data_IF_170882647762
#
_entry.id   IF_170882647762
#
_cell.length_a   1.000
_cell.length_b   1.000
_cell.length_c   1.000
_cell.angle_alpha   90.00
_cell.angle_beta   90.00
_cell.angle_gamma   90.00
#
_symmetry.space_group_name_H-M   'P 1'
#
loop_
_entity.id
_entity.type
_entity.pdbx_description
1 polymer ?
#
# COMPACT_ATOMS: atom_id res chain seq x y z
N UNK A 1 8.74 -42.35 19.51
CA UNK A 1 9.17 -41.18 19.00
C UNK A 1 9.23 -40.83 17.18
N UNK A 2 7.43 -40.20 17.43
CA UNK A 2 6.88 -40.61 16.31
C UNK A 2 7.80 -38.99 15.74
N UNK A 3 8.28 -39.12 14.41
CA UNK A 3 8.50 -37.82 13.83
C UNK A 3 7.12 -37.60 12.78
N UNK A 4 6.26 -36.53 13.61
CA UNK A 4 5.67 -35.68 12.80
C UNK A 4 5.89 -34.77 12.15
N UNK A 5 5.45 -34.50 10.39
CA UNK A 5 6.28 -33.59 9.18
C UNK A 5 6.23 -32.38 9.60
N UNK A 6 6.99 -31.81 9.38
CA UNK A 6 7.54 -30.37 8.96
C UNK A 6 6.54 -30.01 7.46
N UNK A 7 5.81 -30.63 7.21
CA UNK A 7 5.17 -30.03 5.81
C UNK A 7 3.65 -29.52 6.21
N UNK A 8 2.92 -30.10 7.21
CA UNK A 8 2.39 -29.44 7.84
C UNK A 8 1.90 -27.93 8.12
N UNK A 9 2.73 -27.28 8.96
CA UNK A 9 3.65 -25.97 9.19
C UNK A 9 3.53 -24.89 7.77
N UNK A 10 3.77 -25.68 6.60
CA UNK A 10 3.88 -24.77 5.12
C UNK A 10 2.93 -24.16 4.73
N UNK A 11 1.97 -24.92 4.72
CA UNK A 11 0.26 -24.59 4.08
C UNK A 11 -0.51 -23.93 4.63
N UNK A 12 -0.27 -23.20 6.38
CA UNK A 12 -1.39 -22.31 6.63
C UNK A 12 -0.37 -21.21 7.03
N UNK A 13 1.10 -20.72 6.52
CA UNK A 13 1.67 -19.54 6.08
C UNK A 13 1.16 -18.73 4.79
N UNK A 14 0.31 -19.49 3.94
CA UNK A 14 -0.20 -19.06 3.01
C UNK A 14 -1.98 -18.19 2.66
N UNK A 15 -2.46 -18.38 3.65
CA UNK A 15 -3.84 -18.46 3.95
C UNK A 15 -4.53 -16.90 3.13
N UNK A 16 -3.70 -15.78 4.08
CA UNK A 16 -4.78 -14.37 3.96
C UNK A 16 -4.52 -13.52 3.88
N UNK A 17 -3.28 -13.55 2.42
CA UNK A 17 -2.99 -13.01 1.61
C UNK A 17 -3.70 -13.71 -0.07
N UNK A 18 -4.35 -15.22 0.08
CA UNK A 18 -4.87 -15.59 -0.31
C UNK A 18 -6.27 -15.70 -0.09
N UNK A 19 -6.67 -15.50 1.11
CA UNK A 19 -8.15 -15.79 1.08
C UNK A 19 -9.10 -13.95 0.63
N UNK A 20 -8.15 -13.02 0.66
CA UNK A 20 -8.25 -11.74 0.20
C UNK A 20 -8.49 -11.57 -1.33
N UNK A 21 -7.43 -12.10 -1.74
CA UNK A 21 -7.15 -12.76 -3.30
C UNK A 21 -8.00 -13.28 -3.79
N UNK A 22 -8.59 -14.67 -2.89
CA UNK A 22 -9.64 -15.22 -3.57
C UNK A 22 -11.00 -15.08 -3.60
N UNK A 23 -11.00 -13.74 -2.89
CA UNK A 23 -12.88 -13.13 -2.71
C UNK A 23 -12.45 -11.97 -3.85
N UNK A 24 -10.99 -11.52 -4.38
CA UNK A 24 -11.09 -11.01 -5.21
C UNK A 24 -11.34 -11.24 -6.70
N UNK A 25 -11.07 -12.98 -6.50
CA UNK A 25 -11.22 -13.79 -7.85
C UNK A 25 -12.43 -14.31 -7.96
N UNK A 26 -13.27 -14.89 -6.82
CA UNK A 26 -14.67 -15.13 -6.86
C UNK A 26 -15.26 -14.55 -7.13
N UNK A 27 -15.09 -12.99 -6.65
CA UNK A 27 -16.10 -11.86 -7.41
C UNK A 27 -15.23 -11.67 -8.56
N UNK A 28 -16.09 -12.48 -9.40
CA UNK A 28 -15.77 -12.57 -11.25
C UNK A 28 -17.43 -11.16 -11.58
N UNK A 29 -16.85 -10.22 -11.30
CA UNK A 29 -17.40 -8.77 -11.19
C UNK A 29 -18.84 -9.72 -12.86
N UNK A 30 -19.66 -9.01 -12.46
CA UNK A 30 -20.78 -9.03 -12.78
C UNK A 30 -20.96 -7.90 -13.76
N UNK A 31 -19.87 -6.78 -14.23
CA UNK A 31 -19.51 -5.99 -14.52
C UNK A 31 -18.72 -6.29 -15.93
N UNK A 32 -19.86 -6.70 -17.40
CA UNK A 32 -18.64 -6.74 -18.55
C UNK A 32 -17.66 -5.97 -18.47
N UNK A 33 -16.30 -6.10 -18.24
CA UNK A 33 -15.48 -4.76 -18.59
C UNK A 33 -14.91 -4.93 -20.19
N UNK A 34 -15.19 -3.83 -19.99
CA UNK A 34 -14.76 -3.11 -21.80
C UNK A 34 -13.50 -3.44 -22.32
N UNK A 35 -13.27 -3.77 -23.52
CA UNK A 35 -12.43 -4.28 -24.05
C UNK A 35 -10.99 -3.61 -23.81
N UNK A 36 -10.94 -1.92 -23.82
CA UNK A 36 -10.59 -1.33 -23.57
C UNK A 36 -9.69 -1.06 -21.77
N UNK A 37 -10.16 -1.58 -21.40
CA UNK A 37 -10.38 -1.81 -19.84
C UNK A 37 -8.96 -2.89 -20.05
N UNK A 38 -9.52 -4.13 -20.40
CA UNK A 38 -8.85 -5.40 -20.67
C UNK A 38 -6.98 -5.27 -20.69
N UNK A 39 -7.33 -4.34 -22.23
CA UNK A 39 -5.93 -3.60 -22.55
C UNK A 39 -5.37 -3.21 -21.85
N UNK A 40 -5.27 -2.04 -21.35
CA UNK A 40 -4.85 -1.43 -20.04
C UNK A 40 -3.98 -2.30 -18.87
N UNK A 41 -4.67 -3.21 -18.55
CA UNK A 41 -4.29 -4.40 -17.73
C UNK A 41 -3.03 -4.73 -17.84
N UNK A 42 -3.32 -5.40 -19.25
CA UNK A 42 -2.04 -6.10 -20.03
C UNK A 42 -1.23 -5.24 -20.26
N UNK A 43 -1.13 -3.54 -21.01
CA UNK A 43 -0.32 -3.21 -21.06
C UNK A 43 0.76 -3.09 -20.09
N UNK A 44 0.18 -2.69 -18.62
CA UNK A 44 1.00 -2.56 -17.54
C UNK A 44 1.61 -3.51 -17.23
N UNK A 45 1.08 -4.65 -17.13
CA UNK A 45 1.54 -6.03 -16.26
C UNK A 45 2.48 -6.44 -17.53
N UNK A 46 2.61 -6.24 -18.78
CA UNK A 46 3.88 -6.48 -19.86
C UNK A 46 4.76 -5.50 -19.66
N UNK A 47 4.59 -4.19 -19.06
CA UNK A 47 4.86 -3.02 -18.85
C UNK A 47 6.79 -3.40 -17.18
N UNK A 48 5.50 -3.63 -16.51
CA UNK A 48 5.74 -3.78 -15.03
C UNK A 48 6.98 -5.62 -15.06
N UNK A 49 6.30 -6.33 -16.15
CA UNK A 49 7.63 -7.21 -15.72
C UNK A 49 8.42 -7.15 -16.95
N UNK A 50 8.57 -6.11 -17.68
CA UNK A 50 9.75 -6.01 -18.72
C UNK A 50 10.55 -5.15 -18.15
N UNK A 51 10.12 -4.26 -16.92
CA UNK A 51 11.16 -3.36 -16.22
C UNK A 51 11.64 -4.07 -15.15
N UNK A 52 11.26 -4.83 -14.76
CA UNK A 52 11.67 -5.51 -13.56
C UNK A 52 13.23 -6.18 -13.68
N UNK A 53 14.63 -5.49 -13.30
CA UNK A 53 15.31 -6.83 -13.42
C UNK A 53 15.03 -8.49 -12.88
N UNK A 54 15.14 -9.44 -13.78
CA UNK A 54 15.16 -11.09 -12.89
C UNK A 54 16.38 -10.83 -11.86
N UNK A 55 16.81 -10.03 -11.03
CA UNK A 55 17.72 -9.84 -10.15
C UNK A 55 17.51 -9.44 -9.31
N UNK A 56 16.43 -8.74 -8.88
CA UNK A 56 15.59 -7.97 -7.27
C UNK A 56 15.14 -9.42 -6.17
N UNK A 57 16.08 -9.79 -5.35
CA UNK A 57 15.52 -10.02 -4.23
C UNK A 57 14.47 -9.16 -3.61
N UNK A 58 13.47 -9.82 -3.48
CA UNK A 58 12.36 -9.24 -2.94
C UNK A 58 12.73 -9.11 -1.64
N UNK A 59 11.87 -7.84 -0.51
CA UNK A 59 12.00 -7.35 0.68
C UNK A 59 10.36 -8.05 1.14
N UNK A 60 9.95 -9.02 0.58
CA UNK A 60 8.89 -9.84 1.27
C UNK A 60 9.01 -11.07 0.85
N UNK A 61 8.17 -12.51 0.66
CA UNK A 61 8.62 -13.90 0.80
C UNK A 61 7.79 -14.15 -1.11
N UNK A 62 7.46 -12.93 -1.83
CA UNK A 62 6.80 -13.20 -3.19
C UNK A 62 7.76 -12.71 -4.05
N UNK A 63 7.55 -12.73 -5.32
CA UNK A 63 7.99 -12.00 -6.31
C UNK A 63 7.28 -10.76 -6.16
N UNK A 64 8.06 -9.45 -6.60
CA UNK A 64 7.94 -8.04 -6.79
C UNK A 64 6.63 -8.11 -7.46
N UNK A 65 6.23 -8.67 -8.92
CA UNK A 65 4.92 -8.71 -9.69
C UNK A 65 3.70 -9.71 -8.81
N UNK A 66 4.25 -10.54 -7.85
CA UNK A 66 3.18 -11.39 -7.46
C UNK A 66 2.72 -10.33 -5.27
N UNK A 67 3.20 -9.74 -5.26
CA UNK A 67 2.80 -8.60 -4.32
C UNK A 67 2.03 -7.42 -5.06
N UNK A 68 2.53 -6.99 -6.22
CA UNK A 68 1.88 -5.64 -7.44
C UNK A 68 0.01 -6.58 -8.03
N UNK A 69 0.33 -7.98 -8.51
CA UNK A 69 -0.91 -8.62 -8.50
C UNK A 69 -2.03 -8.74 -7.22
N UNK A 70 -1.34 -9.30 -6.25
CA UNK A 70 -2.32 -9.53 -4.90
C UNK A 70 -3.03 -7.92 -4.77
N UNK A 71 -2.20 -6.69 -4.62
CA UNK A 71 -2.95 -5.60 -4.78
C UNK A 71 -3.97 -5.64 -5.52
N UNK A 72 -3.81 -5.95 -6.72
CA UNK A 72 -4.91 -5.27 -7.45
C UNK A 72 -5.82 -6.45 -7.54
N UNK A 73 -5.65 -7.41 -6.78
CA UNK A 73 -6.79 -8.45 -6.48
C UNK A 73 -7.54 -8.05 -5.63
N UNK A 74 -7.05 -7.45 -4.46
CA UNK A 74 -7.63 -6.86 -2.98
C UNK A 74 -8.71 -5.42 -3.30
N UNK A 75 -7.50 -4.75 -4.44
CA UNK A 75 -8.54 -3.41 -4.74
C UNK A 75 -9.68 -3.56 -6.09
N UNK A 76 -9.77 -5.53 -6.55
CA UNK A 76 -11.08 -5.72 -7.25
C UNK A 76 -11.80 -6.50 -6.50
N UNK A 77 -11.23 -6.94 -5.89
CA UNK A 77 -12.59 -7.22 -4.25
C UNK A 77 -13.34 -6.17 -3.99
N UNK A 78 -12.29 -4.93 -3.70
CA UNK A 78 -13.39 -4.28 -3.07
C UNK A 78 -14.45 -3.41 -4.13
N UNK A 79 -13.79 -3.65 -5.13
CA UNK A 79 -14.85 -3.06 -6.54
C UNK A 79 -13.88 -1.47 -6.28
N UNK A 80 -12.93 -1.39 -6.27
CA UNK A 80 -12.49 -0.26 -6.76
C UNK A 80 -12.08 -0.24 -8.13
N UNK A 81 -11.72 1.25 -8.57
CA UNK A 81 -12.41 1.47 -10.20
C UNK A 81 -11.12 1.02 -10.60
N UNK A 82 -11.38 0.56 -12.38
CA UNK A 82 -10.35 0.33 -13.08
C UNK A 82 -8.93 0.96 -12.85
N UNK A 83 -9.21 2.19 -12.99
CA UNK A 83 -7.99 3.26 -13.10
C UNK A 83 -7.16 2.96 -11.09
N UNK A 84 -7.91 2.70 -10.22
CA UNK A 84 -7.32 2.56 -8.97
C UNK A 84 -6.24 1.07 -8.83
N UNK A 85 -7.03 -0.01 -9.42
CA UNK A 85 -6.52 -1.30 -9.69
C UNK A 85 -5.07 -1.46 -10.58
N UNK A 86 -5.05 -0.52 -11.68
CA UNK A 86 -4.05 -0.09 -12.51
C UNK A 86 -3.11 0.79 -11.02
N UNK A 87 -3.59 1.45 -10.74
CA UNK A 87 -2.59 2.24 -9.81
C UNK A 87 -2.13 1.33 -8.62
N UNK A 88 -2.56 0.21 -8.27
CA UNK A 88 -1.83 -0.99 -7.40
C UNK A 88 -0.96 -1.34 -8.12
N UNK A 89 -1.39 -1.69 -9.42
CA UNK A 89 -0.18 -2.16 -10.13
C UNK A 89 1.25 -1.53 -10.39
N UNK A 90 1.28 -0.14 -9.78
CA UNK A 90 2.05 0.91 -10.01
C UNK A 90 2.43 1.31 -9.10
N UNK A 91 1.65 1.41 -8.37
CA UNK A 91 1.79 2.46 -6.66
C UNK A 91 3.34 2.32 -6.23
N UNK A 92 4.59 1.37 -6.57
CA UNK A 92 5.78 1.70 -6.06
C UNK A 92 6.62 1.55 -7.09
N UNK A 93 6.34 2.16 -8.48
CA UNK A 93 7.07 2.08 -9.58
C UNK A 93 8.16 3.14 -9.60
N UNK A 94 8.25 4.30 -8.72
CA UNK A 94 8.92 4.83 -8.78
C UNK A 94 9.52 5.25 -7.53
N UNK A 95 9.70 4.20 -6.53
CA UNK A 95 9.70 3.82 -5.51
C UNK A 95 8.87 4.88 -4.44
N UNK A 96 9.26 4.19 -3.23
CA UNK A 96 8.21 4.72 -2.08
C UNK A 96 9.01 5.13 -0.67
N UNK A 97 8.87 5.93 0.28
CA UNK A 97 9.18 5.90 1.54
C UNK A 97 10.14 4.65 2.50
N UNK A 98 8.99 3.76 2.27
CA UNK A 98 9.17 2.71 2.86
C UNK A 98 10.06 1.51 1.58
N UNK A 99 10.30 1.63 0.16
CA UNK A 99 10.62 0.88 -0.61
C UNK A 99 11.39 1.74 -1.58
N UNK A 100 13.07 1.64 -1.75
CA UNK A 100 13.85 2.43 -2.68
C UNK A 100 14.98 1.36 -3.05
N UNK A 101 13.94 0.06 -3.96
CA UNK A 101 14.91 -1.00 -4.57
C UNK A 101 15.16 -0.81 -6.05
N UNK A 102 13.91 -1.30 -6.68
CA UNK A 102 13.50 -1.42 -8.37
C UNK A 102 12.71 0.24 -8.43
N UNK A 103 13.21 1.04 -8.77
CA UNK A 103 12.52 2.50 -9.88
C UNK A 103 12.97 2.34 -10.82
N UNK A 104 12.43 2.96 -11.91
CA UNK A 104 11.62 3.62 -13.02
C UNK A 104 12.03 5.19 -13.03
N UNK A 105 12.89 5.90 -14.09
CA UNK A 105 12.98 7.10 -13.90
C UNK A 105 11.75 7.97 -14.36
N UNK A 106 11.81 9.33 -13.16
CA UNK A 106 10.19 9.39 -13.74
C UNK A 106 10.41 10.40 -15.26
N UNK A 107 11.61 10.37 -15.95
CA UNK A 107 11.19 10.33 -17.55
C UNK A 107 10.09 9.33 -18.09
N UNK A 108 9.32 8.15 -17.77
CA UNK A 108 8.94 7.04 -17.77
C UNK A 108 7.44 7.44 -17.81
N UNK A 109 7.31 8.61 -16.40
CA UNK A 109 6.09 9.17 -16.25
C UNK A 109 4.89 9.33 -17.61
N UNK A 110 5.65 9.67 -19.02
CA UNK A 110 4.25 9.79 -20.05
C UNK A 110 3.90 8.34 -20.79
N UNK A 111 5.00 7.61 -20.36
CA UNK A 111 4.58 6.00 -20.81
C UNK A 111 4.09 5.63 -20.32
N UNK A 112 4.12 5.75 -18.50
CA UNK A 112 2.66 5.24 -17.97
C UNK A 112 1.58 5.30 -17.96
N UNK A 113 1.59 6.83 -18.46
CA UNK A 113 0.38 7.95 -18.66
C UNK A 113 -0.44 6.81 -19.61
N UNK A 114 0.22 6.41 -20.85
CA UNK A 114 -0.36 6.21 -22.11
C UNK A 114 -1.03 4.69 -21.80
N UNK A 115 -0.40 4.16 -21.12
CA UNK A 115 -0.54 2.79 -20.84
C UNK A 115 -1.40 2.91 -19.79
N UNK A 116 -1.78 2.94 -18.45
CA UNK A 116 -2.73 2.76 -17.53
C UNK A 116 -3.75 4.02 -17.41
N UNK A 117 -3.31 5.02 -18.45
CA UNK A 117 -3.93 6.67 -18.25
C UNK A 117 -3.69 7.47 -17.04
N UNK A 118 -4.18 8.97 -17.20
CA UNK A 118 -4.01 9.86 -16.34
C UNK A 118 -3.99 9.69 -14.91
N UNK A 119 -5.61 9.11 -14.48
CA UNK A 119 -5.81 9.17 -13.15
C UNK A 119 -4.91 8.07 -12.17
N UNK A 120 -4.63 6.71 -13.08
CA UNK A 120 -3.81 5.98 -12.44
C UNK A 120 -2.10 6.13 -12.29
N UNK A 121 -1.60 6.83 -12.99
CA UNK A 121 -0.02 7.67 -13.02
C UNK A 121 -0.23 8.15 -11.72
N UNK A 122 -1.17 9.64 -12.13
CA UNK A 122 -1.09 10.17 -10.73
C UNK A 122 -1.34 9.54 -9.46
N UNK A 123 -2.14 8.90 -8.84
CA UNK A 123 -2.25 8.19 -8.11
C UNK A 123 -1.14 7.65 -7.34
N UNK A 124 -0.68 6.73 -8.36
CA UNK A 124 0.85 5.87 -7.87
C UNK A 124 1.66 6.61 -7.86
N UNK A 125 2.10 7.88 -8.57
CA UNK A 125 2.81 8.83 -8.52
C UNK A 125 2.90 9.40 -6.99
N UNK A 126 1.92 9.82 -6.72
CA UNK A 126 1.12 10.67 -5.63
C UNK A 126 2.07 9.44 -3.94
N UNK A 127 1.39 8.38 -4.44
CA UNK A 127 1.77 7.28 -3.96
C UNK A 127 3.68 6.92 -3.40
N UNK A 128 3.74 7.11 -4.57
CA UNK A 128 5.69 7.35 -4.31
C UNK A 128 6.25 8.67 -3.51
N UNK A 129 5.35 9.51 -4.07
CA UNK A 129 5.66 10.59 -3.53
C UNK A 129 5.15 11.31 -1.70
N UNK A 130 4.45 10.26 -1.00
CA UNK A 130 3.73 10.77 -0.08
C UNK A 130 4.56 10.82 1.45
N UNK A 131 4.78 11.36 2.06
CA UNK A 131 5.19 11.06 3.73
C UNK A 131 4.02 10.57 4.34
N UNK A 132 4.45 9.52 4.94
CA UNK A 132 3.71 8.71 5.47
C UNK A 132 2.92 9.06 6.78
N UNK A 133 4.15 9.78 7.79
CA UNK A 133 3.51 10.45 8.76
C UNK A 133 2.62 11.63 8.53
N UNK A 134 2.91 12.26 7.07
CA UNK A 134 1.28 13.64 7.21
C UNK A 134 0.23 12.74 6.93
N UNK A 135 0.24 11.49 5.98
CA UNK A 135 -1.05 11.01 6.02
C UNK A 135 -1.68 10.18 7.08
N UNK A 136 -0.63 9.75 7.83
CA UNK A 136 -1.08 9.70 9.13
C UNK A 136 -1.99 10.62 9.69
N UNK A 137 -1.54 11.47 10.10
CA UNK A 137 -2.03 12.84 10.54
C UNK A 137 -3.26 13.01 10.06
N UNK A 138 -3.41 13.05 8.60
CA UNK A 138 -4.32 13.67 7.83
C UNK A 138 -5.92 12.22 8.49
N UNK A 139 -5.57 11.17 8.27
CA UNK A 139 -6.27 10.55 8.14
C UNK A 139 -7.35 9.80 9.43
N UNK A 140 -5.98 10.50 11.08
CA UNK A 140 -6.86 10.61 12.40
C UNK A 140 -7.33 12.13 12.58
N UNK A 141 -7.24 13.16 12.10
CA UNK A 141 -7.65 13.95 12.08
C UNK A 141 -9.39 14.01 11.24
N UNK A 142 -9.50 13.13 10.24
CA UNK A 142 -10.48 13.05 9.92
C UNK A 142 -11.45 11.80 10.32
N UNK A 143 -10.82 10.92 10.88
CA UNK A 143 -11.02 10.07 12.11
C UNK A 143 -11.79 10.42 13.44
N UNK A 144 -11.13 11.61 14.26
CA UNK A 144 -11.56 12.53 14.85
C UNK A 144 -12.47 13.56 14.61
N UNK A 145 -13.51 14.00 13.41
CA UNK A 145 -14.13 14.45 12.68
C UNK A 145 -14.96 13.76 11.50
N UNK A 146 -15.23 13.08 11.89
CA UNK A 146 -16.06 12.31 10.58
C UNK A 146 -17.17 13.48 9.49
N UNK A 147 -17.74 14.55 9.75
CA UNK A 147 -18.00 15.43 9.05
C UNK A 147 -16.66 16.34 8.33
N UNK A 148 -15.57 16.19 8.62
CA UNK A 148 -14.73 16.91 7.89
C UNK A 148 -14.40 15.66 6.80
N UNK A 149 -14.03 14.80 7.15
CA UNK A 149 -14.41 13.55 6.27
C UNK A 149 -15.73 13.50 4.90
N UNK A 150 -16.27 14.01 5.34
CA UNK A 150 -17.33 13.79 4.55
C UNK A 150 -17.76 15.22 3.81
N UNK A 151 -16.87 16.02 4.06
CA UNK A 151 -16.98 17.53 3.66
C UNK A 151 -16.00 17.72 1.92
N UNK A 152 -16.96 17.94 1.09
CA UNK A 152 -16.22 18.70 -0.26
C UNK A 152 -15.45 20.11 -0.25
N UNK A 153 -15.62 20.82 1.19
CA UNK A 153 -15.59 22.02 1.03
C UNK A 153 -13.70 21.99 0.80
N UNK A 154 -12.55 21.90 1.16
CA UNK A 154 -11.06 21.53 0.95
C UNK A 154 -10.63 20.32 0.75
N UNK A 155 -9.71 20.40 -0.24
CA UNK A 155 -8.46 20.12 -1.13
C UNK A 155 -7.95 19.49 0.68
N UNK A 156 -7.75 17.81 0.60
CA UNK A 156 -7.25 16.87 1.62
C UNK A 156 -4.96 17.60 1.44
N UNK A 157 -4.69 17.91 1.85
CA UNK A 157 -3.14 18.09 2.04
C UNK A 157 -2.31 17.42 2.54
N UNK A 158 -1.61 16.52 1.94
CA UNK A 158 -0.34 15.82 2.91
C UNK A 158 0.71 16.33 2.13
N UNK A 159 2.62 15.90 2.91
CA UNK A 159 3.38 16.34 2.04
C UNK A 159 4.45 15.32 1.32
N UNK A 160 4.93 15.52 0.55
CA UNK A 160 6.02 14.91 -0.23
C UNK A 160 7.05 14.33 0.64
N UNK A 161 8.00 13.38 0.62
CA UNK A 161 9.11 13.29 1.24
C UNK A 161 9.61 14.47 1.80
N UNK A 162 10.32 13.76 2.73
CA UNK A 162 11.33 15.43 3.23
C UNK A 162 12.66 15.20 1.85
N UNK A 163 13.39 13.96 1.73
CA UNK A 163 14.46 14.34 1.29
C UNK A 163 14.08 14.79 -0.47
N UNK A 164 12.50 15.15 -0.63
CA UNK A 164 11.71 15.22 -2.41
C UNK A 164 12.13 16.81 -2.07
N UNK A 165 12.17 17.87 -0.78
CA UNK A 165 11.64 19.15 -0.72
C UNK A 165 10.45 19.53 0.17
N UNK A 166 9.36 18.40 0.69
CA UNK A 166 8.77 18.49 1.92
C UNK A 166 7.17 19.30 1.43
N UNK A 167 6.73 19.48 0.29
CA UNK A 167 6.10 20.25 -0.58
C UNK A 167 4.55 19.89 -0.30
N UNK A 168 3.86 20.33 -0.35
CA UNK A 168 2.56 20.34 -0.07
C UNK A 168 1.99 19.64 -1.79
N UNK A 169 0.92 18.26 -1.60
CA UNK A 169 0.81 17.57 -2.00
C UNK A 169 -1.27 17.96 -1.74
N UNK A 170 -1.64 18.58 -2.38
CA UNK A 170 -3.28 18.98 -2.16
C UNK A 170 -4.14 17.80 -3.76
N UNK A 171 -4.66 16.80 -2.79
CA UNK A 171 -5.44 15.74 -3.21
C UNK A 171 -7.19 16.51 -3.24
N UNK A 172 -8.39 16.47 -4.52
CA UNK A 172 -9.68 16.22 -4.47
C UNK A 172 -9.69 14.91 -3.41
N UNK A 173 -11.28 15.37 -2.92
CA UNK A 173 -11.90 14.54 -2.18
C UNK A 173 -11.26 12.94 -2.58
N UNK A 174 -12.08 12.84 -4.23
CA UNK A 174 -11.70 11.39 -5.17
C UNK A 174 -10.61 10.87 -4.87
N UNK A 175 -9.57 11.57 -5.36
CA UNK A 175 -8.27 11.44 -5.33
C UNK A 175 -7.96 10.81 -4.13
N UNK A 176 -8.25 11.66 -2.69
CA UNK A 176 -7.46 11.21 -1.15
C UNK A 176 -8.45 9.70 -0.60
N UNK A 177 -9.58 9.63 -1.14
CA UNK A 177 -10.24 8.14 -0.99
C UNK A 177 -9.80 7.01 -1.93
N UNK A 178 -9.21 7.36 -3.10
CA UNK A 178 -8.95 6.31 -4.19
C UNK A 178 -7.14 6.31 -3.35
N UNK A 179 -6.46 7.41 -2.50
CA UNK A 179 -4.99 7.09 -2.21
C UNK A 179 -5.53 5.93 -1.07
N UNK A 180 -6.29 6.28 -0.09
CA UNK A 180 -5.89 5.72 1.07
C UNK A 180 -6.60 4.29 0.89
N UNK A 181 -7.57 4.07 -0.47
CA UNK A 181 -8.34 2.78 -0.89
C UNK A 181 -6.86 1.83 -0.77
N UNK A 182 -5.77 2.43 -1.94
CA UNK A 182 -4.92 1.97 -2.31
C UNK A 182 -3.70 1.69 -0.89
N UNK A 183 -3.65 2.36 -0.03
CA UNK A 183 -2.38 2.17 0.91
C UNK A 183 -3.17 1.37 2.16
N UNK A 184 -4.02 1.26 2.40
CA UNK A 184 -4.50 0.30 2.70
C UNK A 184 -4.85 -1.43 2.41
N UNK A 185 -4.90 -1.31 1.08
CA UNK A 185 -4.20 -2.42 0.37
C UNK A 185 -3.98 -2.97 0.15
N UNK A 186 -2.53 -1.99 -0.14
CA UNK A 186 -0.88 -2.40 -0.31
C UNK A 186 -0.52 -3.28 0.91
N UNK A 187 -1.14 -2.41 2.20
CA UNK A 187 -0.53 -3.36 3.42
C UNK A 187 -0.94 -4.00 4.03
N UNK A 188 -2.25 -4.21 3.16
CA UNK A 188 -3.09 -5.56 3.96
C UNK A 188 -2.93 -6.74 3.39
N UNK A 189 -2.57 -6.79 1.98
CA UNK A 189 -1.48 -7.98 1.08
C UNK A 189 -0.22 -7.88 1.47
N UNK A 190 0.59 -7.36 2.21
CA UNK A 190 1.72 -7.15 2.58
C UNK A 190 2.06 -7.76 3.68
N UNK A 191 1.50 -7.14 4.93
CA UNK A 191 1.78 -7.18 6.82
C UNK A 191 2.50 -8.94 6.78
N UNK A 192 1.47 -9.83 5.91
CA UNK A 192 1.88 -11.21 6.43
C UNK A 192 3.31 -11.99 6.40
N UNK A 193 3.55 -11.31 5.17
CA UNK A 193 4.88 -11.80 4.23
C UNK A 193 5.86 -10.55 4.81
N UNK A 194 5.85 -9.80 4.73
CA UNK A 194 6.98 -8.84 5.61
C UNK A 194 6.63 -9.49 7.66
N UNK A 195 6.12 -9.48 7.74
CA UNK A 195 6.30 -10.68 9.32
C UNK A 195 6.66 -11.94 9.55
N UNK A 196 6.75 -12.59 7.81
CA UNK A 196 7.41 -13.53 8.48
C UNK A 196 9.16 -14.09 8.29
N UNK A 197 9.83 -12.79 8.18
CA UNK A 197 10.81 -12.59 8.73
C UNK A 197 11.51 -11.32 9.38
N UNK A 198 12.68 -11.29 9.92
CA UNK A 198 13.56 -10.39 10.57
C UNK A 198 13.85 -9.62 9.27
N UNK A 199 13.52 -8.07 9.24
CA UNK A 199 14.15 -7.26 8.51
C UNK A 199 14.91 -6.11 8.58
N UNK A 200 16.17 -5.91 8.53
CA UNK A 200 17.60 -5.33 9.02
C UNK A 200 16.88 -3.47 8.57
N UNK A 201 16.74 -3.47 7.17
CA UNK A 201 15.96 -2.23 6.59
C UNK A 201 14.81 -1.34 7.81
N UNK A 202 13.86 -2.04 7.98
CA UNK A 202 13.14 -1.79 9.22
C UNK A 202 13.23 -1.74 10.65
N UNK A 203 14.10 -2.44 10.97
CA UNK A 203 14.70 -2.70 12.42
C UNK A 203 14.18 -3.78 12.97
N UNK A 204 13.07 -4.43 12.18
CA UNK A 204 11.86 -5.30 13.12
C UNK A 204 12.58 -6.60 12.72
N UNK A 205 12.12 -7.48 13.69
CA UNK A 205 12.03 -8.71 14.12
C UNK A 205 10.77 -9.66 13.67
N UNK A 206 11.36 -10.96 13.21
CA UNK A 206 10.05 -12.49 12.80
C UNK A 206 8.51 -11.53 13.67
N UNK A 207 7.40 -11.18 13.08
CA UNK A 207 6.36 -11.02 13.75
C UNK A 207 5.99 -9.67 13.83
N UNK A 208 7.09 -9.14 14.28
CA UNK A 208 6.97 -7.61 14.26
C UNK A 208 6.44 -6.26 13.11
N UNK A 209 6.44 -6.94 12.25
CA UNK A 209 6.28 -6.37 11.28
C UNK A 209 4.53 -5.68 10.97
N UNK A 210 4.05 -6.28 12.14
CA UNK A 210 2.22 -5.75 12.53
C UNK A 210 2.04 -4.96 13.12
N UNK A 211 3.49 -4.63 13.54
CA UNK A 211 3.10 -2.88 14.37
C UNK A 211 2.86 -1.63 13.96
N UNK A 212 4.03 -1.66 12.69
CA UNK A 212 4.01 -1.14 11.46
C UNK A 212 2.81 -0.27 10.93
N UNK A 213 2.80 1.25 11.48
CA UNK A 213 1.30 1.74 11.12
C UNK A 213 0.09 1.44 11.69
N UNK A 214 -0.02 0.60 12.41
CA UNK A 214 -1.37 -0.61 12.47
C UNK A 214 -2.32 0.46 13.17
N UNK A 215 -1.86 1.92 14.11
CA UNK A 215 -3.01 2.65 14.84
C UNK A 215 -3.97 3.37 13.29
N UNK A 216 -2.74 4.16 12.28
CA UNK A 216 -3.47 4.60 10.78
C UNK A 216 -4.14 3.69 10.14
N UNK A 217 -3.93 1.97 9.65
CA UNK A 217 -4.22 1.65 9.10
C UNK A 217 -5.35 1.28 10.15
N UNK A 218 -5.79 0.64 11.37
CA UNK A 218 -6.99 0.69 11.26
C UNK A 218 -7.88 1.28 11.13
N UNK A 219 -7.55 3.02 11.19
CA UNK A 219 -8.24 4.49 10.76
C UNK A 219 -8.48 4.45 9.71
N UNK A 220 -7.48 3.98 8.69
CA UNK A 220 -7.98 4.28 7.22
C UNK A 220 -9.15 3.42 6.77
N UNK A 221 -9.33 2.49 7.58
CA UNK A 221 -9.82 1.02 7.59
C UNK A 221 -11.51 1.89 7.94
N UNK A 222 -11.36 2.37 9.24
CA UNK A 222 -12.47 2.71 9.72
C UNK A 222 -13.28 4.27 8.79
N UNK A 223 -12.51 5.04 8.28
CA UNK A 223 -12.91 6.26 7.31
C UNK A 223 -13.29 5.60 6.48
N UNK A 224 -12.82 4.91 5.77
CA UNK A 224 -13.49 3.79 4.45
C UNK A 224 -14.55 3.27 5.03
N UNK A 225 -14.59 2.88 5.60
CA UNK A 225 -15.72 2.77 6.30
C UNK A 225 -17.30 3.24 6.41
N UNK A 226 -17.29 4.59 7.40
CA UNK A 226 -17.91 5.39 8.14
C UNK A 226 -18.66 6.89 7.48
N UNK A 227 -17.02 7.06 6.61
CA UNK A 227 -17.08 8.66 5.77
C UNK A 227 -17.04 7.97 4.32
N UNK A 228 -16.86 6.61 3.52
CA UNK A 228 -17.20 6.44 2.40
C UNK A 228 -17.44 5.48 1.97
N UNK A 229 -18.50 4.81 3.11
CA UNK A 229 -19.43 3.54 2.29
C UNK A 229 -18.43 2.81 2.22
N UNK A 230 -17.48 2.37 2.28
CA UNK A 230 -16.82 0.86 2.22
C UNK A 230 -16.74 -0.23 3.49
N UNK A 231 -18.02 -1.00 3.77
CA UNK A 231 -17.33 -1.72 4.98
C UNK A 231 -16.26 -2.91 4.82
N UNK A 232 -16.47 -3.44 3.65
CA UNK A 232 -14.85 -4.48 3.55
C UNK A 232 -13.87 -4.15 3.83
N UNK A 233 -13.20 -2.71 3.63
CA UNK A 233 -12.39 -1.82 4.25
C UNK A 233 -11.91 -2.75 5.60
N UNK A 234 -13.15 -2.66 6.59
CA UNK A 234 -13.15 -3.45 8.01
C UNK A 234 -12.99 -4.71 8.35
N UNK A 235 -13.73 -4.96 7.43
CA UNK A 235 -13.97 -6.69 7.37
C UNK A 235 -12.58 -7.61 7.01
N UNK A 236 -11.73 -6.81 6.01
CA UNK A 236 -10.58 -7.09 5.62
C UNK A 236 -9.74 -6.89 6.39
N UNK A 237 -9.65 -5.71 6.99
CA UNK A 237 -8.40 -5.49 7.94
C UNK A 237 -8.18 -6.27 9.36
N UNK A 238 -9.88 -6.52 9.70
CA UNK A 238 -10.05 -7.42 10.95
C UNK A 238 -9.78 -8.87 10.40
N UNK A 239 -10.07 -9.62 9.59
CA UNK A 239 -9.63 -10.71 9.21
C UNK A 239 -8.09 -10.82 8.85
N UNK A 240 -7.47 -10.04 8.31
CA UNK A 240 -5.79 -9.82 7.96
C UNK A 240 -5.46 -9.78 9.11
N UNK A 241 -5.69 -8.74 10.59
CA UNK A 241 -4.87 -8.39 11.97
C UNK A 241 -5.51 -9.48 13.23
N UNK A 242 -6.40 -10.22 12.45
CA UNK A 242 -7.15 -11.48 13.41
C UNK A 242 -5.68 -12.62 13.07
N UNK A 243 -4.90 -12.85 12.57
CA UNK A 243 -3.58 -13.70 12.43
C UNK A 243 -2.95 -13.45 12.91
N UNK A 244 -2.40 -11.87 13.63
CA UNK A 244 -1.41 -11.22 14.47
C UNK A 244 -1.06 -12.13 15.58
N UNK A 245 0.15 -12.85 15.67
CA UNK A 245 0.58 -13.24 16.89
C UNK A 245 0.66 -12.25 18.26
N UNK A 246 0.12 -12.84 19.59
CA UNK A 246 -0.14 -12.34 20.50
C UNK A 246 0.74 -11.40 20.85
N UNK A 247 2.22 -11.89 20.74
CA UNK A 247 3.77 -11.20 21.53
C UNK A 247 3.85 -10.21 20.52
N UNK A 248 3.45 -9.65 19.04
CA UNK A 248 3.65 -8.03 18.35
C UNK A 248 2.55 -7.58 19.18
N UNK A 249 1.13 -7.91 19.43
CA UNK A 249 0.44 -6.84 19.64
C UNK A 249 0.62 -5.79 20.66
N UNK A 250 1.13 -5.76 21.33
CA UNK A 250 1.96 -4.70 22.12
C UNK A 250 2.66 -3.63 21.91
N UNK A 251 2.99 -3.57 20.02
CA UNK A 251 3.54 -3.27 19.72
C UNK A 251 3.58 -2.07 18.88
N UNK A 252 4.04 -0.93 18.53
CA UNK A 252 3.51 0.11 17.73
C UNK A 252 4.93 0.92 17.21
N UNK A 253 5.07 0.81 15.71
CA UNK A 253 6.28 1.37 14.74
C UNK A 253 5.35 2.41 14.17
N UNK A 254 5.27 3.66 14.92
CA UNK A 254 4.85 4.88 13.91
C UNK A 254 5.35 5.53 12.79
N UNK A 255 6.60 5.49 12.87
CA UNK A 255 7.18 6.22 11.50
C UNK A 255 7.98 5.03 10.50
N UNK A 256 7.84 5.60 9.41
CA UNK A 256 8.60 4.75 8.49
C UNK A 256 9.87 4.80 8.40
N UNK A 257 11.14 3.86 9.09
CA UNK A 257 12.74 4.08 9.14
C UNK A 257 13.29 4.70 7.70
N UNK A 258 14.22 5.38 7.76
CA UNK A 258 14.50 6.17 6.90
C UNK A 258 15.84 5.15 5.49
N UNK A 259 14.90 5.10 4.54
CA UNK A 259 15.68 4.06 3.89
C UNK A 259 16.70 4.22 2.70
N UNK A 260 17.03 5.76 2.89
CA UNK A 260 17.92 6.19 1.99
C UNK A 260 19.05 7.19 2.72
N UNK A 261 20.14 7.05 2.72
CA UNK A 261 21.13 8.65 3.39
C UNK A 261 20.28 9.74 3.24
N UNK A 262 19.79 10.13 2.23
CA UNK A 262 19.29 11.38 1.87
C UNK A 262 17.90 11.62 2.89
N UNK A 263 17.00 10.70 2.78
CA UNK A 263 16.36 10.89 3.82
C UNK A 263 16.40 10.58 5.00
N UNK A 264 18.01 9.91 5.87
CA UNK A 264 18.31 10.40 7.00
C UNK A 264 18.81 12.03 7.26
N UNK A 265 19.43 12.19 6.15
CA UNK A 265 20.05 13.49 6.21
C UNK A 265 19.11 14.64 6.54
N UNK A 266 17.83 14.71 5.94
CA UNK A 266 16.59 15.38 5.73
C UNK A 266 15.78 15.41 7.25
N UNK A 267 15.96 14.39 7.64
CA UNK A 267 15.36 14.22 8.59
C UNK A 267 15.78 14.82 10.21
N UNK A 268 17.24 14.86 9.45
CA UNK A 268 18.15 15.42 11.12
C UNK A 268 17.95 17.04 10.86
N UNK A 269 18.20 16.88 9.61
CA UNK A 269 17.97 18.91 9.11
C UNK A 269 16.41 19.32 9.83
N UNK A 270 15.53 18.62 9.82
CA UNK A 270 13.97 18.68 10.04
C UNK A 270 14.34 18.89 11.43
N UNK A 271 14.64 17.65 12.07
CA UNK A 271 14.80 17.80 13.74
C UNK A 271 15.64 19.11 14.59
N UNK A 272 16.45 19.39 13.89
CA UNK A 272 17.98 20.45 14.22
C UNK A 272 17.16 21.82 13.78
N UNK A 273 16.31 21.80 13.10
CA UNK A 273 15.41 23.28 13.49
C UNK A 273 13.90 23.07 13.75
N UNK A 274 13.88 22.21 14.12
CA UNK A 274 12.16 21.92 14.98
C UNK A 274 12.23 22.30 16.81
N UNK A 275 13.35 22.68 16.88
CA UNK A 275 13.96 22.87 18.74
C UNK A 275 14.01 24.61 18.58
#
# INVERSE_FOLDING_TARGET
MVFLSSEEEEEEEAEGAHVLRLRGSSLGSSYSRSSSVDARERDVIAYITSSIPSSISHTGAAPFDEHLRGVMLILRGWNATPEVQLAGALHSVYGTEGFQGHKVPWSERPTIRRIAGDFAEKLAFVFCLADRESVDFLVNREVENMELARSDESPRTIKARLELGHFDISLKKREWVDFVTLTLADWLEQVEGAASKANVHFGWQKGEAWSYRRTAYANMAKLLHEAYGLPIAVEDHKLVYGREPPESRHLEMKVTPAMTESAREARMARDMYSN
#
